data_IF_962019078826
#
_entry.id   IF_962019078826
#
_cell.length_a   1.000
_cell.length_b   1.000
_cell.length_c   1.000
_cell.angle_alpha   90.00
_cell.angle_beta   90.00
_cell.angle_gamma   90.00
#
_symmetry.space_group_name_H-M   'P 1'
#
loop_
_entity.id
_entity.type
_entity.pdbx_description
1 polymer ?
#
# COMPACT_ATOMS: atom_id res chain seq x y z
N UNK A 1 -14.31 2.09 -4.25
CA UNK A 1 -13.36 2.29 -3.88
C UNK A 1 -12.67 0.68 -4.39
N UNK A 2 -11.49 1.09 -5.09
CA UNK A 2 -10.83 0.03 -5.45
C UNK A 2 -9.84 -0.08 -5.30
N UNK A 3 -9.29 -0.47 -4.13
CA UNK A 3 -8.00 -0.92 -3.50
C UNK A 3 -7.41 -2.19 -3.18
N UNK A 4 -6.40 -2.44 -3.05
CA UNK A 4 -5.96 -3.91 -2.87
C UNK A 4 -4.73 -3.83 -1.69
N UNK A 5 -4.76 -3.85 -0.67
CA UNK A 5 -3.88 -3.23 0.59
C UNK A 5 -3.13 -5.25 0.95
N UNK A 6 -2.00 -5.20 0.52
CA UNK A 6 -0.86 -6.00 1.08
C UNK A 6 -0.35 -6.38 2.52
N UNK A 7 -1.10 -7.03 3.29
CA UNK A 7 -1.37 -7.07 4.63
C UNK A 7 -0.88 -8.28 5.26
N UNK A 8 0.44 -8.25 6.30
CA UNK A 8 0.70 -9.32 6.69
C UNK A 8 0.01 -10.75 7.59
N UNK A 9 0.12 -11.80 7.56
CA UNK A 9 -1.01 -13.00 7.64
C UNK A 9 -1.35 -12.92 9.21
N UNK A 10 -0.67 -12.78 9.96
CA UNK A 10 -0.76 -12.52 10.98
C UNK A 10 -1.36 -11.31 12.03
N UNK A 11 -1.43 -10.19 10.68
CA UNK A 11 -2.82 -9.03 11.24
C UNK A 11 -3.86 -8.95 10.67
N UNK A 12 -4.26 -10.23 9.82
CA UNK A 12 -5.27 -10.64 9.19
C UNK A 12 -6.75 -10.31 9.83
N UNK A 13 -6.91 -10.75 10.76
CA UNK A 13 -8.28 -10.52 11.62
C UNK A 13 -8.47 -9.20 12.63
N UNK A 14 -7.10 -9.17 12.93
CA UNK A 14 -7.30 -7.01 13.01
C UNK A 14 -7.50 -6.26 11.88
N UNK A 15 -7.20 -6.61 10.73
CA UNK A 15 -7.37 -5.65 9.57
C UNK A 15 -8.84 -5.71 9.01
N UNK A 16 -9.27 -7.39 9.22
CA UNK A 16 -10.71 -7.36 8.45
C UNK A 16 -11.55 -7.14 8.91
N UNK A 17 -11.78 -6.98 11.16
CA UNK A 17 -11.86 -6.00 11.82
C UNK A 17 -12.20 -4.54 11.86
N UNK A 18 -10.91 -4.03 11.12
CA UNK A 18 -10.92 -2.65 11.06
C UNK A 18 -11.51 -2.09 9.88
N UNK A 19 -11.54 -3.17 8.48
CA UNK A 19 -12.08 -3.01 7.18
C UNK A 19 -13.61 -3.04 7.08
N UNK A 20 -14.56 -3.69 8.19
CA UNK A 20 -15.45 -3.79 8.16
C UNK A 20 -15.87 -2.34 9.58
N UNK A 21 -15.43 -2.02 10.12
CA UNK A 21 -15.60 -0.56 10.65
C UNK A 21 -15.42 0.29 9.76
N UNK A 22 -14.10 0.58 9.07
CA UNK A 22 -13.93 2.08 8.48
C UNK A 22 -14.97 1.75 6.69
N UNK A 23 -14.85 0.40 5.99
CA UNK A 23 -15.94 0.52 5.13
C UNK A 23 -17.51 -0.27 4.94
N UNK A 24 -17.60 -1.47 5.92
CA UNK A 24 -18.61 -2.03 5.94
C UNK A 24 -18.97 -2.76 4.68
N UNK A 25 -18.14 -3.22 3.36
CA UNK A 25 -18.11 -3.85 2.54
C UNK A 25 -17.77 -5.19 2.34
N UNK A 26 -18.67 -6.18 1.34
CA UNK A 26 -18.60 -7.43 0.98
C UNK A 26 -18.97 -7.56 -0.11
N UNK A 27 -18.68 -8.65 -1.18
CA UNK A 27 -17.42 -9.36 -0.77
C UNK A 27 -15.91 -9.08 -0.74
N UNK A 28 -15.03 -9.35 0.05
CA UNK A 28 -14.00 -8.87 -0.17
C UNK A 28 -12.77 -10.42 -0.89
N UNK A 29 -11.78 -9.42 -1.74
CA UNK A 29 -11.03 -10.83 -2.77
C UNK A 29 -10.06 -10.73 -1.25
N UNK A 30 -9.37 -11.88 -1.20
CA UNK A 30 -8.40 -12.98 -0.20
C UNK A 30 -7.55 -13.47 -0.97
N UNK A 31 -6.26 -12.79 -1.39
CA UNK A 31 -5.20 -13.54 -2.01
C UNK A 31 -4.13 -13.80 -1.06
N UNK A 32 -3.76 -15.06 -0.52
CA UNK A 32 -2.75 -15.03 0.07
C UNK A 32 -1.16 -15.22 -0.53
N UNK A 33 -0.18 -14.96 -0.44
CA UNK A 33 1.19 -14.65 -1.22
C UNK A 33 2.73 -15.10 -0.33
N UNK A 34 3.87 -15.45 -0.57
CA UNK A 34 4.34 -15.04 0.04
C UNK A 34 5.76 -13.94 -0.67
N UNK A 35 5.82 -13.33 0.25
CA UNK A 35 7.39 -12.11 0.07
C UNK A 35 8.72 -12.55 0.37
N UNK A 36 9.17 -13.31 -0.65
CA UNK A 36 10.55 -13.75 -0.06
C UNK A 36 11.73 -13.06 0.83
N UNK A 37 12.41 -13.31 1.18
CA UNK A 37 13.37 -12.56 1.62
C UNK A 37 14.75 -12.98 1.06
N UNK A 38 15.01 -12.43 -0.14
CA UNK A 38 16.27 -12.51 -0.80
C UNK A 38 17.00 -11.19 -0.43
N UNK A 39 18.42 -11.41 -1.24
CA UNK A 39 19.38 -10.16 -0.96
C UNK A 39 19.34 -9.55 -1.83
N UNK A 40 18.61 -9.48 -2.65
CA UNK A 40 18.34 -8.47 -3.62
C UNK A 40 16.78 -8.60 -3.97
N UNK A 41 16.16 -7.07 -3.60
CA UNK A 41 14.65 -7.29 -3.41
C UNK A 41 14.46 -6.18 -3.99
N UNK A 42 13.37 -5.98 -4.61
CA UNK A 42 12.54 -4.33 -4.83
C UNK A 42 12.23 -3.45 -3.63
N UNK A 43 11.03 -2.97 -4.24
CA UNK A 43 10.44 -1.81 -2.82
C UNK A 43 9.55 -2.54 -1.58
N UNK A 44 8.99 -3.76 -2.02
CA UNK A 44 8.45 -4.76 -1.07
C UNK A 44 9.19 -5.83 -0.91
N UNK A 45 8.97 -5.74 0.67
CA UNK A 45 10.31 -6.42 1.46
C UNK A 45 9.47 -7.29 2.67
N UNK A 46 9.99 -8.25 2.98
CA UNK A 46 9.16 -9.19 4.12
C UNK A 46 9.07 -8.30 5.44
N UNK A 47 8.36 -8.35 6.32
CA UNK A 47 8.68 -8.18 7.72
C UNK A 47 9.80 -8.66 8.94
N UNK A 48 10.31 -8.96 10.02
CA UNK A 48 10.94 -9.47 10.10
C UNK A 48 10.50 -11.03 11.10
N UNK A 49 10.80 -11.92 10.43
CA UNK A 49 10.25 -13.12 10.61
C UNK A 49 8.66 -13.57 10.20
N UNK A 50 8.12 -12.38 9.32
CA UNK A 50 6.98 -12.52 9.00
C UNK A 50 7.07 -12.51 7.32
N UNK A 51 7.11 -13.22 6.32
CA UNK A 51 6.89 -13.44 5.16
C UNK A 51 5.38 -13.82 4.14
N UNK A 52 4.40 -14.42 4.76
CA UNK A 52 3.36 -14.29 4.44
C UNK A 52 2.31 -13.39 4.55
N UNK A 53 1.98 -13.00 3.11
CA UNK A 53 1.22 -11.80 3.35
C UNK A 53 -0.03 -12.16 2.60
N UNK A 54 -1.22 -11.35 2.67
CA UNK A 54 -2.71 -12.22 2.12
C UNK A 54 -2.66 -10.16 1.74
N UNK A 55 -3.19 -10.22 0.29
CA UNK A 55 -3.88 -9.03 -0.56
C UNK A 55 -5.24 -9.28 -0.54
N UNK A 56 -5.83 -8.32 0.34
CA UNK A 56 -7.25 -7.69 0.31
C UNK A 56 -7.66 -6.92 -0.34
N UNK A 57 -8.74 -7.18 -0.95
CA UNK A 57 -8.90 -6.52 -2.05
C UNK A 57 -10.75 -5.95 -1.64
N UNK A 58 -10.49 -4.92 -1.70
CA UNK A 58 -12.39 -4.09 -1.35
C UNK A 58 -12.54 -3.19 -3.35
N UNK A 59 -13.42 -3.80 -3.68
CA UNK A 59 -14.32 -3.33 -5.25
C UNK A 59 -15.22 -3.16 -5.16
N UNK A 60 -15.70 -1.93 -4.67
CA UNK A 60 -16.99 -1.24 -4.46
C UNK A 60 -17.50 0.09 -3.64
N UNK A 61 -18.83 0.53 -3.11
CA UNK A 61 -19.19 1.68 -2.60
C UNK A 61 -18.77 1.05 -0.63
N UNK A 62 -18.32 1.80 -0.16
CA UNK A 62 -18.45 1.30 1.37
C UNK A 62 -19.72 1.86 1.43
N UNK A 63 -20.29 0.49 2.68
CA UNK A 63 -21.52 0.60 3.08
C UNK A 63 -21.59 1.21 4.75
N UNK A 64 -20.64 2.51 4.73
CA UNK A 64 -21.37 3.53 5.64
C UNK A 64 -21.29 4.45 5.63
N UNK A 65 -22.33 4.86 6.49
CA UNK A 65 -23.10 6.17 6.82
C UNK A 65 -21.95 7.56 6.86
N UNK A 66 -22.21 8.21 5.88
CA UNK A 66 -20.88 9.69 6.22
C UNK A 66 -19.92 9.61 5.20
N UNK A 67 -19.64 8.14 4.69
CA UNK A 67 -18.44 8.30 3.40
C UNK A 67 -17.60 8.92 3.18
N UNK A 68 -16.50 9.42 3.44
CA UNK A 68 -15.57 10.27 3.00
C UNK A 68 -14.75 9.36 2.34
N UNK A 69 -14.57 9.64 1.13
CA UNK A 69 -13.39 8.62 0.02
C UNK A 69 -11.79 9.44 0.83
N UNK A 70 -11.39 9.95 0.95
CA UNK A 70 -10.29 10.82 1.28
C UNK A 70 -9.93 10.94 2.81
N UNK A 71 -10.67 10.81 3.57
CA UNK A 71 -10.66 10.61 5.03
C UNK A 71 -10.36 9.20 5.43
N UNK A 72 -11.33 8.24 5.04
CA UNK A 72 -11.32 6.70 4.82
C UNK A 72 -9.83 6.35 4.14
N UNK A 73 -9.48 6.77 3.18
CA UNK A 73 -8.30 6.38 2.45
C UNK A 73 -7.21 6.59 3.41
N UNK A 74 -7.03 7.78 4.36
CA UNK A 74 -5.83 7.97 4.36
C UNK A 74 -5.84 7.29 6.33
N UNK A 75 -7.05 7.14 6.69
CA UNK A 75 -7.23 6.05 7.53
C UNK A 75 -6.32 5.02 7.58
N UNK A 76 -6.95 4.47 6.71
CA UNK A 76 -6.64 2.69 6.12
C UNK A 76 -4.95 2.73 5.35
N UNK A 77 -4.44 3.91 4.90
CA UNK A 77 -2.81 3.67 4.68
C UNK A 77 -2.58 4.25 5.82
N UNK A 78 -2.70 4.90 6.26
CA UNK A 78 -1.91 5.10 7.64
C UNK A 78 -2.06 3.60 8.46
N UNK A 79 -3.01 2.77 8.61
CA UNK A 79 -3.47 1.53 9.75
C UNK A 79 -2.26 0.58 8.46
N UNK A 80 -2.10 0.54 7.43
CA UNK A 80 -1.06 -0.60 6.59
C UNK A 80 0.28 0.13 7.39
N UNK A 81 0.95 1.41 7.14
CA UNK A 81 1.86 1.36 7.83
C UNK A 81 2.10 1.09 8.68
N UNK A 82 1.38 1.37 10.25
CA UNK A 82 1.32 0.48 11.24
C UNK A 82 1.72 -1.05 11.39
N UNK A 83 1.03 -1.13 10.41
CA UNK A 83 1.04 -2.55 10.56
C UNK A 83 2.19 -3.70 10.13
N UNK A 84 2.92 -2.49 8.92
CA UNK A 84 3.95 -3.05 7.90
C UNK A 84 3.29 -3.93 6.96
N UNK A 85 1.83 -3.34 6.05
CA UNK A 85 1.09 -3.50 4.59
C UNK A 85 2.07 -2.63 3.70
N UNK A 86 1.66 -3.22 2.84
CA UNK A 86 1.99 -2.12 1.59
C UNK A 86 0.17 -2.13 0.84
N UNK A 87 0.13 -1.06 -0.52
CA UNK A 87 -0.61 -0.40 -0.60
C UNK A 87 -0.46 -0.87 -2.22
N UNK A 88 -1.34 -1.75 -3.16
CA UNK A 88 -0.64 -1.76 -4.35
C UNK A 88 -1.20 -0.14 -5.22
N UNK A 89 -0.10 0.03 -5.77
CA UNK A 89 0.28 1.67 -6.58
C UNK A 89 -0.95 1.48 -7.81
N UNK A 90 -1.12 0.82 -7.84
CA UNK A 90 -2.67 0.79 -9.30
C UNK A 90 -3.52 1.70 -9.23
N UNK A 91 -3.63 1.55 -7.73
CA UNK A 91 -5.32 2.52 -7.20
C UNK A 91 -4.88 4.06 -6.83
N UNK A 92 -5.67 5.09 -6.14
CA UNK A 92 -5.69 6.17 -5.74
C UNK A 92 -4.73 6.19 -4.50
N UNK A 93 -3.78 7.32 -3.81
CA UNK A 93 -2.95 7.02 -2.90
C UNK A 93 -3.74 8.17 -2.70
N UNK A 94 -3.39 8.55 -1.02
CA UNK A 94 -3.56 10.02 -0.63
C UNK A 94 -2.31 10.17 0.55
N UNK A 95 -1.02 9.08 0.39
CA UNK A 95 -0.36 9.93 1.55
C UNK A 95 0.67 10.69 0.51
N UNK A 96 1.36 11.49 1.40
CA UNK A 96 2.11 12.13 1.10
C UNK A 96 3.52 11.22 0.64
N UNK A 97 4.51 11.94 -0.19
CA UNK A 97 6.15 11.45 -0.45
C UNK A 97 6.55 10.80 0.61
N UNK A 98 7.01 11.93 1.60
CA UNK A 98 7.09 11.07 3.00
C UNK A 98 6.58 9.59 3.40
N UNK A 99 5.28 9.87 3.28
CA UNK A 99 4.98 8.21 3.54
C UNK A 99 4.61 7.16 2.87
N UNK A 100 4.55 7.45 1.68
CA UNK A 100 4.91 6.32 1.01
C UNK A 100 5.97 6.31 0.58
N UNK A 101 7.16 6.89 1.25
CA UNK A 101 8.54 6.57 1.04
C UNK A 101 9.03 5.68 2.46
N UNK A 102 7.98 5.86 3.54
CA UNK A 102 7.49 4.81 4.72
C UNK A 102 7.56 3.49 4.58
N UNK A 103 6.00 3.36 3.62
CA UNK A 103 5.58 2.19 3.64
C UNK A 103 6.33 1.39 2.60
N UNK A 104 7.52 1.98 1.80
CA UNK A 104 8.23 0.95 0.37
C UNK A 104 9.85 1.09 0.81
N UNK A 105 10.60 0.16 0.44
CA UNK A 105 12.23 0.48 0.61
C UNK A 105 12.31 1.08 -0.87
N UNK A 106 13.09 2.66 -1.03
CA UNK A 106 13.49 2.64 -2.06
C UNK A 106 14.75 2.94 -2.24
N UNK A 107 15.69 2.14 -1.39
CA UNK A 107 17.32 2.28 -1.56
C UNK A 107 17.46 1.72 -2.80
N UNK A 108 17.35 0.51 -3.08
CA UNK A 108 17.71 0.13 -4.81
C UNK A 108 16.84 1.30 -5.62
N UNK A 109 15.76 1.52 -5.68
CA UNK A 109 15.47 2.10 -6.86
C UNK A 109 16.25 3.75 -6.45
N UNK A 110 16.48 4.24 -5.57
CA UNK A 110 17.24 5.65 -5.53
C UNK A 110 18.42 5.13 -6.17
N UNK A 111 19.65 4.14 -5.79
CA UNK A 111 20.89 3.94 -6.05
C UNK A 111 20.79 3.69 -7.76
N UNK A 112 19.61 2.84 -8.40
CA UNK A 112 19.71 2.39 -10.43
C UNK A 112 18.90 3.88 -10.56
N UNK A 113 18.59 4.38 -9.94
CA UNK A 113 18.34 6.10 -11.04
C UNK A 113 19.21 6.67 -10.68
N UNK A 114 20.06 7.14 -9.77
CA UNK A 114 21.59 7.74 -9.88
C UNK A 114 22.34 7.23 -11.18
N UNK A 115 22.57 5.72 -11.13
CA UNK A 115 23.56 5.31 -11.85
C UNK A 115 23.12 5.37 -13.08
N UNK A 116 21.75 4.93 -13.69
CA UNK A 116 21.30 5.00 -14.67
C UNK A 116 21.05 6.29 -15.06
N UNK A 117 21.28 7.60 -14.56
CA UNK A 117 20.53 8.86 -14.72
C UNK A 117 18.91 9.13 -15.23
N UNK A 118 18.33 8.22 -14.57
CA UNK A 118 16.92 8.32 -14.72
C UNK A 118 16.36 9.45 -13.94
N UNK A 119 17.28 9.82 -12.75
CA UNK A 119 16.62 11.23 -11.94
C UNK A 119 16.66 12.22 -13.04
N UNK A 120 16.78 12.39 -14.20
CA UNK A 120 16.73 13.37 -15.47
C UNK A 120 15.37 13.22 -15.89
N UNK A 121 15.39 11.60 -16.70
CA UNK A 121 14.67 11.36 -17.61
C UNK A 121 13.64 10.76 -17.15
N UNK A 122 12.94 10.63 -15.94
CA UNK A 122 11.73 9.69 -15.14
C UNK A 122 11.40 10.46 -14.00
N UNK A 123 9.74 10.38 -13.99
CA UNK A 123 8.90 11.14 -12.70
C UNK A 123 9.90 9.73 -11.38
N UNK A 124 9.53 10.12 -10.25
CA UNK A 124 9.74 9.36 -9.36
C UNK A 124 8.50 8.14 -8.96
N UNK A 125 8.08 7.05 -8.60
CA UNK A 125 7.02 6.14 -8.30
C UNK A 125 5.96 7.12 -7.81
N UNK A 126 6.03 8.02 -6.54
CA UNK A 126 5.18 9.14 -6.32
C UNK A 126 4.68 9.88 -6.93
N UNK A 127 5.64 11.10 -8.15
CA UNK A 127 5.25 11.42 -8.60
C UNK A 127 4.18 10.76 -9.75
N UNK A 128 4.04 9.72 -10.00
CA UNK A 128 2.94 9.04 -11.05
C UNK A 128 1.78 8.42 -10.43
N UNK A 129 1.85 8.12 -9.26
CA UNK A 129 0.73 7.51 -8.44
C UNK A 129 0.06 8.49 -8.05
N UNK A 130 0.76 9.53 -7.60
CA UNK A 130 -0.05 10.50 -6.73
C UNK A 130 -0.98 11.87 -7.36
N UNK A 131 -1.94 11.72 -7.40
CA UNK A 131 -2.34 13.12 -7.81
C UNK A 131 -2.17 14.57 -7.40
N UNK A 132 -1.46 14.59 -6.08
CA UNK A 132 -0.71 15.63 -5.34
C UNK A 132 0.57 16.12 -6.16
N UNK A 133 0.67 15.35 -6.92
CA UNK A 133 2.30 15.48 -7.54
C UNK A 133 2.15 16.25 -8.68
N UNK A 134 0.60 15.85 -9.65
CA UNK A 134 0.53 16.74 -10.72
C UNK A 134 -0.20 17.64 -11.38
N UNK A 135 -0.29 18.49 -9.93
CA UNK A 135 -1.41 19.95 -9.79
C UNK A 135 0.19 21.06 -9.33
#
# INVERSE_FOLDING_TARGET
MDQDFLLPISTLDKSLSYFHQEVDFYPLWLCPMRVFDTPIRGMVNPLPNEQMFVDVGIYGEPNIPNYNAKETMRKLEAFMREIGGFQALYADTYQTREELREMFDHNLLDKLRKETGALKAFPEPFDKVSRAART
#
